data_IF_549644469063
#
_entry.id   IF_549644469063
#
_cell.length_a   1.000
_cell.length_b   1.000
_cell.length_c   1.000
_cell.angle_alpha   90.00
_cell.angle_beta   90.00
_cell.angle_gamma   90.00
#
_symmetry.space_group_name_H-M   'P 1'
#
loop_
_entity.id
_entity.type
_entity.pdbx_description
1 polymer ?
#
# COMPACT_ATOMS: atom_id res chain seq x y z
N UNK A 1 31.26 -0.60 -6.98
CA UNK A 1 30.91 0.80 -6.94
C UNK A 1 30.36 1.34 -6.11
N UNK A 2 29.91 2.14 -5.24
CA UNK A 2 29.06 2.00 -4.29
C UNK A 2 27.69 3.15 -4.81
N UNK A 3 27.19 2.56 -5.54
CA UNK A 3 25.63 3.40 -6.00
C UNK A 3 25.52 4.41 -5.61
N UNK A 4 25.70 5.26 -4.56
CA UNK A 4 25.56 6.42 -3.81
C UNK A 4 24.46 5.96 -3.08
N UNK A 5 23.66 4.49 -2.31
CA UNK A 5 22.89 4.25 -1.79
C UNK A 5 23.43 4.47 -0.37
N UNK A 6 22.54 6.13 0.28
CA UNK A 6 23.21 5.78 1.77
C UNK A 6 21.56 5.60 2.12
N UNK A 7 21.73 4.31 3.14
CA UNK A 7 20.17 4.07 4.20
C UNK A 7 20.49 4.28 5.27
N UNK A 8 19.51 5.42 5.80
CA UNK A 8 18.65 5.54 6.66
C UNK A 8 18.04 4.56 8.21
N UNK A 9 19.31 3.83 8.47
CA UNK A 9 19.24 2.85 9.01
C UNK A 9 18.18 3.90 10.76
N UNK A 10 18.21 4.74 10.97
CA UNK A 10 17.38 5.42 11.74
C UNK A 10 16.23 6.12 12.18
N UNK A 11 15.59 5.97 10.27
CA UNK A 11 13.94 6.50 9.99
C UNK A 11 13.26 5.95 11.29
N UNK A 12 13.26 4.75 11.39
CA UNK A 12 12.33 4.24 12.81
C UNK A 12 11.96 4.96 13.96
N UNK A 13 13.42 5.37 14.49
CA UNK A 13 13.53 6.00 15.53
C UNK A 13 13.15 7.77 15.70
N UNK A 14 12.94 8.23 13.98
CA UNK A 14 12.46 9.43 14.18
C UNK A 14 10.72 9.42 14.05
N UNK A 15 10.52 8.99 13.35
CA UNK A 15 9.21 8.81 12.61
C UNK A 15 8.47 7.63 12.92
N UNK A 16 8.82 6.13 13.89
CA UNK A 16 8.25 5.08 13.93
C UNK A 16 7.75 4.30 12.47
N UNK A 17 8.55 4.73 11.45
CA UNK A 17 8.48 4.43 10.39
C UNK A 17 9.72 3.72 9.66
N UNK A 18 10.23 2.30 9.24
CA UNK A 18 11.85 1.94 9.00
C UNK A 18 11.72 2.65 7.39
N UNK A 19 12.85 2.45 7.00
CA UNK A 19 13.03 3.14 5.72
C UNK A 19 12.51 1.70 4.52
N UNK A 20 12.27 2.50 3.41
CA UNK A 20 11.68 1.73 2.57
C UNK A 20 12.22 1.90 0.82
N UNK A 21 12.56 0.93 0.25
CA UNK A 21 13.20 0.78 -0.66
C UNK A 21 12.30 1.11 -2.31
N UNK A 22 11.74 2.72 -2.72
CA UNK A 22 11.11 2.82 -4.05
C UNK A 22 11.86 1.74 -5.12
N UNK A 23 11.80 0.88 -5.95
CA UNK A 23 12.41 0.20 -6.74
C UNK A 23 12.38 0.78 -8.59
N UNK A 24 11.25 1.42 -8.73
CA UNK A 24 11.17 1.90 -9.97
C UNK A 24 12.08 3.19 -10.20
N UNK A 25 12.74 2.86 -12.06
CA UNK A 25 13.71 4.15 -12.18
C UNK A 25 15.08 3.47 -11.45
N UNK A 26 15.62 2.85 -10.90
CA UNK A 26 16.93 2.24 -10.14
C UNK A 26 17.03 1.53 -11.15
N UNK A 27 18.35 1.83 -11.22
CA UNK A 27 19.52 0.23 -12.00
C UNK A 27 19.26 -0.37 -11.50
N UNK A 28 19.68 -1.55 -12.35
CA UNK A 28 19.48 -3.09 -11.96
C UNK A 28 20.70 -3.17 -10.73
N UNK A 29 21.72 -2.82 -11.27
CA UNK A 29 23.00 -3.35 -10.05
C UNK A 29 23.12 -2.41 -8.68
N UNK A 30 22.45 -1.19 -9.23
CA UNK A 30 21.85 -0.96 -7.34
C UNK A 30 20.24 -1.87 -6.37
N UNK A 31 20.00 -2.17 -7.48
CA UNK A 31 18.89 -2.96 -6.98
C UNK A 31 19.67 -4.42 -6.46
N UNK A 32 20.00 -5.07 -7.47
CA UNK A 32 20.89 -6.55 -6.64
C UNK A 32 21.56 -6.07 -5.94
N UNK A 33 22.22 -5.14 -5.34
CA UNK A 33 23.30 -4.80 -4.07
C UNK A 33 22.10 -4.72 -3.52
N UNK A 34 20.98 -4.01 -2.89
CA UNK A 34 19.73 -3.49 -1.68
C UNK A 34 19.72 -5.44 -1.66
N UNK A 35 18.49 -5.98 -2.85
CA UNK A 35 18.61 -6.98 -3.02
C UNK A 35 19.23 -8.44 -1.94
N UNK A 36 20.95 -7.92 -2.30
CA UNK A 36 21.65 -8.91 -1.76
C UNK A 36 22.07 -8.75 -0.34
N UNK A 37 21.71 -7.13 0.37
CA UNK A 37 21.79 -6.93 1.31
C UNK A 37 20.82 -7.47 2.40
N UNK A 38 19.50 -7.59 2.11
CA UNK A 38 18.21 -6.87 3.08
C UNK A 38 17.42 -8.32 2.88
N UNK A 39 18.05 -9.76 2.40
CA UNK A 39 17.48 -10.57 2.76
C UNK A 39 16.73 -11.59 3.85
N UNK A 40 15.96 -12.40 3.77
CA UNK A 40 15.38 -13.01 5.62
C UNK A 40 17.15 -12.92 6.32
N UNK A 41 16.62 -12.36 7.61
CA UNK A 41 17.81 -13.01 8.44
C UNK A 41 18.88 -11.77 8.16
N UNK A 42 18.92 -10.89 7.70
CA UNK A 42 19.81 -9.78 7.79
C UNK A 42 19.57 -9.09 9.29
N UNK A 43 19.02 -9.03 10.00
CA UNK A 43 18.52 -8.20 10.94
C UNK A 43 18.05 -6.97 10.77
N UNK A 44 17.74 -6.63 9.77
CA UNK A 44 17.39 -5.09 9.41
C UNK A 44 15.96 -5.17 8.25
N UNK A 45 15.27 -5.80 8.62
CA UNK A 45 13.41 -6.09 7.74
C UNK A 45 13.52 -4.31 6.65
N UNK A 46 13.24 -4.91 5.42
CA UNK A 46 13.21 -4.01 4.19
C UNK A 46 12.29 -4.38 3.63
N UNK A 47 11.33 -3.03 3.04
CA UNK A 47 10.18 -3.23 2.06
C UNK A 47 10.76 -2.64 0.91
N UNK A 48 10.52 -3.79 0.14
CA UNK A 48 10.78 -2.78 -1.49
C UNK A 48 9.38 -2.77 -2.02
N UNK A 49 9.32 -1.55 -2.74
CA UNK A 49 8.03 -1.67 -3.68
C UNK A 49 8.43 -0.91 -4.64
N UNK A 50 7.23 -1.05 -5.73
CA UNK A 50 7.30 -0.86 -7.59
C UNK A 50 8.36 -1.98 -7.77
N UNK A 51 8.80 -2.97 -7.06
CA UNK A 51 9.64 -3.74 -7.94
C UNK A 51 9.26 -4.80 -9.09
N UNK A 52 9.36 -4.50 -10.51
CA UNK A 52 8.77 -5.24 -10.93
C UNK A 52 9.36 -6.50 -11.35
N UNK A 53 8.01 -7.23 -11.87
CA UNK A 53 8.51 -8.78 -12.08
C UNK A 53 9.76 -9.27 -12.30
N UNK A 54 10.04 -8.96 -13.86
CA UNK A 54 11.09 -8.87 -14.65
C UNK A 54 12.30 -8.45 -13.99
N UNK A 55 12.87 -7.05 -13.28
CA UNK A 55 13.45 -7.14 -12.57
C UNK A 55 13.97 -7.74 -11.24
N UNK A 56 12.80 -8.45 -10.66
CA UNK A 56 13.14 -9.47 -9.68
C UNK A 56 13.72 -10.87 -10.24
N UNK A 57 13.51 -11.15 -11.19
CA UNK A 57 13.69 -12.04 -11.86
C UNK A 57 14.91 -12.64 -12.32
N UNK A 58 15.84 -11.21 -12.94
CA UNK A 58 16.97 -11.36 -13.05
C UNK A 58 17.92 -11.01 -11.71
N UNK A 59 17.60 -11.28 -10.31
CA UNK A 59 18.38 -11.74 -9.36
C UNK A 59 18.62 -12.94 -9.01
N UNK A 60 20.06 -13.49 -8.90
CA UNK A 60 20.01 -14.75 -8.78
C UNK A 60 18.95 -15.67 -7.48
N UNK A 61 18.94 -17.05 -8.00
CA UNK A 61 17.74 -17.28 -6.70
C UNK A 61 18.26 -17.74 -5.77
N UNK A 62 19.33 -17.51 -5.61
CA UNK A 62 20.07 -17.91 -3.79
C UNK A 62 19.20 -16.20 -3.09
N UNK A 63 19.47 -15.04 -3.78
CA UNK A 63 19.11 -14.01 -3.12
C UNK A 63 17.26 -14.31 -2.93
N UNK A 64 17.01 -14.57 -4.37
CA UNK A 64 15.24 -14.17 -4.86
C UNK A 64 14.46 -15.18 -3.37
N UNK A 65 15.47 -16.82 -2.82
CA UNK A 65 14.98 -16.99 -1.93
C UNK A 65 14.79 -16.80 -0.65
N UNK A 66 15.59 -15.65 -0.24
CA UNK A 66 15.69 -14.75 0.36
C UNK A 66 14.06 -13.92 0.80
N UNK A 67 13.36 -13.91 -0.22
CA UNK A 67 12.40 -12.72 0.03
C UNK A 67 10.94 -13.27 -0.32
N UNK A 68 9.62 -12.69 0.54
CA UNK A 68 8.63 -13.07 0.24
C UNK A 68 8.14 -12.08 -0.81
N UNK A 69 8.07 -12.19 -2.13
CA UNK A 69 7.89 -11.42 -3.18
C UNK A 69 6.71 -11.80 -4.17
N UNK A 70 5.67 -10.58 -4.01
CA UNK A 70 3.89 -10.60 -4.61
C UNK A 70 4.09 -9.66 -5.69
N UNK A 71 3.98 -10.57 -6.70
CA UNK A 71 4.30 -10.18 -8.39
C UNK A 71 2.79 -8.87 -8.46
N UNK A 72 2.09 -9.22 -8.21
CA UNK A 72 0.42 -8.08 -7.73
C UNK A 72 0.85 -6.78 -8.00
N UNK A 73 1.38 -6.83 -6.38
CA UNK A 73 1.63 -5.51 -5.73
C UNK A 73 3.06 -5.01 -5.91
N UNK A 74 4.48 -5.61 -6.95
CA UNK A 74 5.74 -5.56 -7.14
C UNK A 74 6.08 -5.10 -5.60
N UNK A 75 6.05 -5.93 -4.53
CA UNK A 75 6.32 -5.47 -3.34
C UNK A 75 6.81 -6.60 -2.98
N UNK A 76 8.10 -6.53 -1.80
CA UNK A 76 9.27 -7.94 -1.74
C UNK A 76 9.43 -7.23 -0.08
N UNK A 77 10.06 -8.01 0.93
CA UNK A 77 10.76 -7.93 2.17
C UNK A 77 11.08 -9.24 2.61
N UNK A 78 12.36 -9.21 3.06
CA UNK A 78 12.67 -10.79 3.58
C UNK A 78 11.92 -11.28 5.26
N UNK A 79 12.01 -10.23 5.96
CA UNK A 79 11.78 -10.20 7.19
C UNK A 79 10.01 -9.31 7.30
N UNK A 80 9.21 -9.30 8.77
CA UNK A 80 8.79 -8.32 8.92
C UNK A 80 9.09 -7.43 9.81
N UNK A 81 8.27 -6.23 10.21
CA UNK A 81 8.18 -6.04 11.79
C UNK A 81 7.62 -6.95 12.65
N UNK A 82 7.87 -6.53 14.17
CA UNK A 82 7.20 -7.39 14.88
C UNK A 82 5.67 -7.09 15.14
N UNK A 83 4.81 -7.68 15.16
CA UNK A 83 3.18 -7.59 15.75
C UNK A 83 3.59 -6.18 16.19
N UNK A 84 2.32 -5.85 15.76
CA UNK A 84 1.78 -4.79 16.85
C UNK A 84 0.39 -5.07 17.51
N UNK A 85 0.31 -4.37 18.86
CA UNK A 85 -0.42 -4.92 19.89
C UNK A 85 -1.96 -4.78 19.58
N UNK A 86 -1.84 -3.44 18.99
CA UNK A 86 -2.90 -2.95 18.83
C UNK A 86 -3.18 -2.06 16.92
N UNK A 87 -4.39 -1.97 16.78
CA UNK A 87 -4.66 -0.85 15.44
C UNK A 87 -4.72 -1.99 14.83
N UNK A 88 -6.10 -2.08 13.75
CA UNK A 88 -6.50 -2.92 12.81
C UNK A 88 -6.88 -2.13 11.38
N UNK A 89 -6.17 -2.28 10.22
CA UNK A 89 -6.86 -1.67 8.62
C UNK A 89 -7.42 -1.99 8.40
N UNK A 90 -8.82 -1.47 7.75
CA UNK A 90 -9.31 -2.41 6.52
C UNK A 90 -8.98 -1.70 5.35
N UNK A 91 -8.66 -2.68 4.45
CA UNK A 91 -8.35 -1.99 2.85
C UNK A 91 -9.31 -2.45 1.81
N UNK A 92 -10.49 -1.33 1.64
CA UNK A 92 -11.28 -1.40 0.04
C UNK A 92 -11.08 -1.13 -0.46
N UNK A 93 -11.28 -1.96 -1.56
CA UNK A 93 -10.84 -1.63 -2.97
C UNK A 93 -12.75 -1.56 -4.14
N UNK A 94 -12.65 -0.80 -4.76
CA UNK A 94 -13.48 -0.80 -5.90
C UNK A 94 -13.52 -2.23 -7.06
N UNK A 95 -12.38 -2.59 -7.23
CA UNK A 95 -12.60 -3.80 -8.15
C UNK A 95 -11.18 -4.32 -8.74
N UNK A 96 -11.36 -5.22 -8.70
CA UNK A 96 -10.51 -6.11 -9.37
C UNK A 96 -9.14 -5.94 -9.52
N UNK A 97 -9.35 -5.17 -10.52
CA UNK A 97 -8.44 -3.85 -11.11
C UNK A 97 -7.36 -3.20 -10.46
N UNK A 98 -8.23 -2.41 -9.54
CA UNK A 98 -7.32 -1.86 -8.82
C UNK A 98 -6.16 -2.73 -7.56
N UNK A 99 -6.58 -3.97 -7.28
CA UNK A 99 -6.03 -5.16 -6.57
C UNK A 99 -3.99 -4.58 -6.84
N UNK A 100 -3.68 -4.34 -7.60
CA UNK A 100 -2.19 -4.20 -7.27
C UNK A 100 -1.79 -3.03 -6.47
N UNK A 101 -2.80 -2.04 -6.21
CA UNK A 101 -2.52 -1.52 -4.80
C UNK A 101 -3.41 -1.36 -3.72
N UNK A 102 -4.41 -1.93 -3.92
CA UNK A 102 -4.96 -2.80 -2.28
C UNK A 102 -4.25 -3.77 -1.73
N UNK A 103 -2.88 -4.44 -2.40
CA UNK A 103 -2.20 -5.05 -2.21
C UNK A 103 -1.30 -4.71 -1.95
N UNK A 104 -0.58 -3.75 -2.91
CA UNK A 104 0.82 -2.46 -1.94
C UNK A 104 0.76 -2.26 -0.60
N UNK A 105 -0.88 -1.71 -0.46
CA UNK A 105 -1.40 -1.08 0.88
C UNK A 105 -1.16 -2.13 1.68
N UNK A 106 -1.71 -3.27 1.28
CA UNK A 106 -2.00 -4.51 2.58
C UNK A 106 -0.62 -5.37 2.90
N UNK A 107 0.16 -5.56 1.82
CA UNK A 107 2.01 -5.85 1.81
C UNK A 107 2.32 -4.77 2.83
N UNK A 108 2.37 -3.50 2.69
CA UNK A 108 3.34 -2.73 2.97
C UNK A 108 2.26 -2.55 5.17
N UNK A 109 1.37 -3.42 5.27
CA UNK A 109 0.62 -3.49 6.69
C UNK A 109 1.10 -4.53 7.46
N UNK A 110 1.52 -5.53 6.66
CA UNK A 110 1.66 -7.06 6.92
C UNK A 110 3.63 -6.60 7.18
N UNK A 111 3.94 -6.21 6.46
CA UNK A 111 5.25 -5.71 6.61
C UNK A 111 5.26 -5.26 8.02
N UNK A 112 4.84 -3.76 8.64
CA UNK A 112 4.84 -3.43 9.52
C UNK A 112 4.24 -4.02 10.56
N UNK A 113 4.08 -5.30 10.45
CA UNK A 113 3.39 -6.19 11.71
C UNK A 113 2.01 -5.82 12.19
N UNK A 114 1.39 -5.12 11.42
CA UNK A 114 -0.31 -4.47 11.76
C UNK A 114 -1.53 -5.39 10.89
N UNK A 115 -2.16 -5.64 11.80
CA UNK A 115 -3.55 -6.72 11.08
C UNK A 115 -4.48 -6.05 10.42
N UNK A 116 -4.96 -6.45 9.51
CA UNK A 116 -5.61 -6.01 8.45
C UNK A 116 -6.39 -6.69 7.52
N UNK A 117 -7.43 -6.60 7.05
CA UNK A 117 -8.51 -7.09 6.03
C UNK A 117 -8.37 -6.68 4.74
N UNK A 118 -8.63 -6.93 3.86
CA UNK A 118 -8.80 -6.52 1.69
C UNK A 118 -10.09 -7.15 2.14
N UNK A 119 -11.19 -6.17 1.25
CA UNK A 119 -12.56 -6.19 1.61
C UNK A 119 -12.35 -5.57 -0.31
N UNK A 120 -12.35 -6.82 -1.18
CA UNK A 120 -12.51 -6.31 -2.52
C UNK A 120 -13.24 -6.46 -3.49
N UNK A 121 -13.71 -5.96 -4.69
CA UNK A 121 -14.93 -5.73 -5.93
C UNK A 121 -15.98 -5.24 -4.68
N UNK A 122 -15.68 -4.00 -4.28
CA UNK A 122 -16.61 -2.90 -3.11
C UNK A 122 -17.01 -2.09 -3.81
N UNK A 123 -17.17 -1.73 -5.61
CA UNK A 123 -17.48 -0.72 -6.15
C UNK A 123 -18.41 0.01 -6.06
N UNK A 124 -18.68 0.50 -6.49
CA UNK A 124 -20.34 1.83 -6.39
C UNK A 124 -21.14 1.10 -7.64
N UNK A 125 -20.89 0.62 -8.46
CA UNK A 125 -21.73 -0.02 -9.92
C UNK A 125 -22.80 -1.65 -8.89
N UNK A 126 -21.76 -1.92 -7.75
CA UNK A 126 -22.58 -3.05 -6.62
C UNK A 126 -22.50 -2.74 -5.97
N UNK A 127 -23.01 -1.68 -5.23
CA UNK A 127 -22.84 -0.99 -4.05
C UNK A 127 -23.22 -1.92 -2.96
N UNK A 128 -24.58 -2.73 -3.47
CA UNK A 128 -25.02 -3.87 -2.37
C UNK A 128 -23.64 -4.59 -1.56
N UNK A 129 -22.53 -4.90 -2.68
CA UNK A 129 -21.42 -6.02 -1.98
C UNK A 129 -20.46 -5.23 -1.14
N UNK A 130 -20.54 -3.76 -0.97
CA UNK A 130 -19.99 -2.56 0.31
C UNK A 130 -21.18 -2.86 1.43
N UNK A 131 -22.41 -3.01 0.73
CA UNK A 131 -23.30 -2.79 2.41
C UNK A 131 -23.14 -4.08 3.30
N UNK A 132 -23.09 -5.14 2.34
CA UNK A 132 -23.48 -6.57 3.39
C UNK A 132 -21.62 -6.91 4.13
N UNK A 133 -20.60 -5.94 3.18
CA UNK A 133 -19.57 -6.03 4.60
C UNK A 133 -19.32 -4.97 5.44
N UNK A 134 -20.20 -3.60 5.24
CA UNK A 134 -20.05 -2.60 5.76
C UNK A 134 -20.17 -2.51 7.73
N UNK A 135 -20.56 -3.35 8.14
CA UNK A 135 -20.50 -3.55 9.69
C UNK A 135 -19.40 -4.03 10.00
N UNK A 136 -18.60 -5.17 9.66
CA UNK A 136 -17.09 -5.81 9.51
C UNK A 136 -16.08 -4.75 9.11
N UNK A 137 -16.13 -4.09 8.13
CA UNK A 137 -15.11 -2.83 7.81
C UNK A 137 -15.64 -2.00 9.07
N UNK A 138 -16.13 -1.64 9.50
CA UNK A 138 -16.51 -0.59 10.49
C UNK A 138 -16.26 -1.21 12.23
N UNK A 139 -15.64 -2.43 12.01
CA UNK A 139 -15.02 -2.86 13.15
C UNK A 139 -13.13 -2.72 13.01
N UNK A 140 -12.72 -2.16 12.10
CA UNK A 140 -11.18 -1.71 11.88
C UNK A 140 -11.13 -0.63 12.46
N UNK A 141 -10.27 0.07 12.67
CA UNK A 141 -9.48 1.22 13.16
C UNK A 141 -9.54 2.54 12.16
N UNK A 142 -8.90 2.01 11.25
CA UNK A 142 -8.59 3.03 9.95
C UNK A 142 -9.05 2.61 8.78
N UNK A 143 -9.73 2.63 7.58
CA UNK A 143 -9.79 2.47 6.54
C UNK A 143 -9.07 3.29 5.01
N UNK A 144 -8.11 2.29 4.47
CA UNK A 144 -7.97 2.92 3.03
C UNK A 144 -8.70 2.19 1.99
N UNK A 145 -9.08 3.43 1.45
CA UNK A 145 -9.90 2.96 0.61
C UNK A 145 -9.34 2.89 -0.92
N UNK A 146 -9.54 2.29 -2.01
CA UNK A 146 -8.77 2.08 -3.44
C UNK A 146 -9.81 1.87 -4.47
N UNK A 147 -9.79 3.29 -5.69
CA UNK A 147 -10.27 3.37 -6.57
C UNK A 147 -9.64 3.84 -7.78
N UNK A 148 -10.04 3.61 -8.92
CA UNK A 148 -9.93 3.63 -10.25
C UNK A 148 -11.13 4.81 -10.85
N UNK A 149 -11.09 4.77 -12.27
CA UNK A 149 -12.36 4.97 -12.67
C UNK A 149 -13.30 6.87 -11.99
N UNK A 150 -14.18 6.99 -11.55
CA UNK A 150 -14.85 8.00 -11.03
C UNK A 150 -14.43 7.60 -9.96
N UNK A 151 -13.59 7.05 -8.70
CA UNK A 151 -13.33 6.79 -7.95
C UNK A 151 -14.46 7.44 -6.45
N UNK A 152 -15.69 7.11 -6.90
CA UNK A 152 -16.80 7.30 -5.98
C UNK A 152 -16.87 6.76 -4.56
N UNK A 153 -16.06 5.25 -4.53
CA UNK A 153 -15.78 4.35 -3.57
C UNK A 153 -15.36 4.95 -2.15
N UNK A 154 -14.75 6.62 -2.35
CA UNK A 154 -14.30 7.47 -1.24
C UNK A 154 -14.97 8.10 -0.65
N UNK A 155 -15.90 8.81 -1.79
CA UNK A 155 -17.07 9.45 -1.07
C UNK A 155 -18.28 8.76 -0.30
N UNK A 156 -18.60 7.43 -0.74
CA UNK A 156 -19.17 6.63 -0.20
C UNK A 156 -19.16 6.77 0.88
N UNK A 157 -17.89 5.83 0.82
CA UNK A 157 -17.33 5.86 2.45
C UNK A 157 -17.24 6.71 3.59
N UNK A 158 -16.50 7.64 2.86
CA UNK A 158 -17.03 9.01 3.45
C UNK A 158 -18.20 9.93 4.33
N UNK A 159 -19.22 8.66 3.81
CA UNK A 159 -20.42 8.88 4.24
C UNK A 159 -21.32 7.54 5.12
N UNK A 160 -20.40 6.30 5.09
CA UNK A 160 -20.79 5.33 5.69
C UNK A 160 -19.79 5.10 6.64
N UNK A 161 -18.50 5.05 7.26
CA UNK A 161 -17.75 5.08 8.63
C UNK A 161 -17.08 6.36 9.38
N UNK A 162 -17.57 6.15 10.38
CA UNK A 162 -16.49 6.98 11.24
C UNK A 162 -15.38 6.99 11.09
N UNK A 163 -14.60 6.53 10.89
CA UNK A 163 -13.34 5.73 10.86
C UNK A 163 -12.65 6.60 9.98
N UNK A 164 -11.16 6.93 10.61
CA UNK A 164 -10.24 7.88 9.51
C UNK A 164 -10.36 7.11 8.53
N UNK A 165 -10.15 7.82 7.13
CA UNK A 165 -9.95 7.28 5.71
C UNK A 165 -8.72 7.56 5.29
N UNK A 166 -8.18 6.67 4.48
CA UNK A 166 -7.16 6.99 3.64
C UNK A 166 -7.45 6.52 2.00
N UNK A 167 -7.82 7.48 1.32
CA UNK A 167 -8.09 7.38 -0.16
C UNK A 167 -6.81 7.07 -1.12
N UNK A 168 -6.49 6.01 -1.90
CA UNK A 168 -5.93 5.62 -2.92
C UNK A 168 -6.42 6.19 -4.43
N UNK A 169 -6.43 7.12 -4.87
CA UNK A 169 -6.94 6.95 -6.23
C UNK A 169 -5.59 6.05 -7.10
N UNK A 170 -6.41 5.11 -7.93
CA UNK A 170 -5.56 4.03 -9.31
C UNK A 170 -5.53 4.69 -10.36
N UNK A 171 -4.53 4.19 -10.60
CA UNK A 171 -4.30 4.51 -12.18
C UNK A 171 -5.48 3.89 -13.25
N UNK A 172 -6.12 2.94 -12.87
CA UNK A 172 -6.89 2.20 -13.77
C UNK A 172 -8.23 3.41 -13.73
N UNK A 173 -8.48 2.80 -15.42
CA UNK A 173 -9.44 3.45 -16.06
C UNK A 173 -8.71 3.65 -17.39
N UNK A 174 -9.84 4.30 -18.71
CA UNK A 174 -9.65 4.31 -20.24
C UNK A 174 -10.29 5.49 -20.80
N UNK A 175 -9.79 6.57 -21.57
CA UNK A 175 -10.56 7.53 -21.64
C UNK A 175 -10.17 8.66 -21.01
N UNK A 176 -11.52 9.32 -20.35
CA UNK A 176 -11.70 10.76 -19.41
C UNK A 176 -10.55 10.35 -18.31
N UNK A 177 -10.27 8.90 -17.76
CA UNK A 177 -9.30 8.61 -16.43
C UNK A 177 -8.36 9.04 -16.57
N UNK A 178 -7.65 9.12 -17.75
CA UNK A 178 -5.87 9.42 -17.92
C UNK A 178 -5.19 9.62 -17.12
N UNK A 179 -5.43 7.80 -16.97
CA UNK A 179 -3.90 7.36 -15.72
C UNK A 179 -4.40 7.67 -14.32
N UNK A 180 -5.29 7.74 -13.90
CA UNK A 180 -5.99 8.04 -12.43
C UNK A 180 -5.82 9.28 -12.46
N UNK A 181 -5.87 10.61 -13.19
CA UNK A 181 -6.27 11.75 -12.73
C UNK A 181 -7.58 12.33 -12.45
N UNK A 182 -8.53 11.86 -13.23
CA UNK A 182 -10.10 11.34 -12.86
C UNK A 182 -10.04 11.10 -11.62
N UNK A 183 -9.72 10.10 -10.63
CA UNK A 183 -10.01 9.60 -9.72
C UNK A 183 -9.57 10.63 -9.03
N UNK A 184 -8.11 10.90 -9.11
CA UNK A 184 -7.39 12.10 -8.08
C UNK A 184 -8.34 13.11 -7.90
N UNK A 185 -8.62 13.64 -8.98
CA UNK A 185 -9.66 15.11 -9.16
C UNK A 185 -10.36 14.69 -8.14
N UNK A 186 -11.37 13.88 -8.60
CA UNK A 186 -12.63 13.12 -7.81
C UNK A 186 -12.89 13.06 -6.62
N UNK A 187 -11.87 12.47 -6.00
CA UNK A 187 -11.55 12.11 -4.65
C UNK A 187 -11.31 13.49 -4.08
N UNK A 188 -10.12 14.87 -4.32
CA UNK A 188 -10.11 15.72 -3.99
C UNK A 188 -11.00 16.85 -3.80
N UNK A 189 -12.31 16.41 -5.15
CA UNK A 189 -12.97 17.82 -5.00
C UNK A 189 -14.32 16.84 -4.00
N UNK A 190 -14.09 15.64 -3.58
CA UNK A 190 -15.19 15.25 -2.78
C UNK A 190 -15.88 16.17 -1.38
N UNK A 191 -17.38 16.33 -1.35
CA UNK A 191 -17.51 16.88 -0.01
C UNK A 191 -17.39 15.68 1.37
N UNK A 192 -17.26 14.87 1.19
CA UNK A 192 -16.96 13.99 2.40
C UNK A 192 -15.92 14.58 3.27
N UNK A 193 -16.29 14.95 4.66
CA UNK A 193 -15.31 15.81 5.57
C UNK A 193 -14.07 14.13 5.93
N UNK A 194 -12.84 14.97 6.09
CA UNK A 194 -11.63 14.18 7.12
C UNK A 194 -11.56 12.82 6.25
N UNK A 195 -11.73 12.94 4.72
CA UNK A 195 -10.80 11.69 3.78
C UNK A 195 -9.56 12.41 3.37
N UNK A 196 -8.71 12.16 3.80
CA UNK A 196 -6.96 12.20 3.65
C UNK A 196 -6.61 11.27 1.76
N UNK A 197 -6.13 12.14 0.90
CA UNK A 197 -5.76 11.55 -0.33
C UNK A 197 -4.51 11.31 -0.89
N UNK A 198 -4.18 10.29 -0.78
CA UNK A 198 -2.42 9.43 -1.65
C UNK A 198 -2.64 10.07 -2.67
N UNK A 199 -1.52 10.19 -3.39
CA UNK A 199 -1.01 10.07 -4.54
C UNK A 199 -1.47 8.58 -5.78
N UNK A 200 -1.82 8.81 -6.80
CA UNK A 200 -1.74 7.31 -7.59
C UNK A 200 -1.43 6.28 -7.12
N UNK A 201 -1.79 5.80 -7.40
CA UNK A 201 -1.45 3.97 -6.95
C UNK A 201 -0.27 4.00 -5.96
N UNK A 202 -0.52 4.70 -4.99
CA UNK A 202 0.02 5.44 -3.73
C UNK A 202 -0.06 4.48 -2.56
N UNK A 203 -0.14 3.00 -2.83
CA UNK A 203 -0.79 1.94 -1.42
C UNK A 203 0.50 2.23 -0.15
N UNK A 204 1.59 1.92 -0.48
CA UNK A 204 2.89 2.38 0.51
C UNK A 204 1.98 4.09 1.51
N UNK A 205 1.71 4.57 0.92
CA UNK A 205 1.63 5.62 1.51
C UNK A 205 0.88 5.83 2.78
N UNK A 206 -0.75 5.29 1.73
CA UNK A 206 -2.00 5.21 2.61
C UNK A 206 -1.58 4.03 4.03
N UNK A 207 -1.07 2.90 3.77
CA UNK A 207 -0.62 2.02 4.59
C UNK A 207 0.08 2.76 5.74
N UNK A 208 1.16 3.32 5.63
CA UNK A 208 1.98 4.65 6.18
C UNK A 208 1.21 5.10 6.69
N UNK A 209 0.37 6.32 6.74
CA UNK A 209 -0.56 7.48 7.18
C UNK A 209 -1.28 6.47 8.25
N UNK A 210 -2.14 5.05 7.74
CA UNK A 210 -2.89 4.28 8.14
C UNK A 210 -2.05 3.77 9.79
N UNK A 211 -1.05 3.83 9.83
CA UNK A 211 0.10 2.58 10.79
C UNK A 211 0.00 3.90 11.56
N UNK A 212 0.27 5.56 11.45
CA UNK A 212 0.60 6.33 12.23
C UNK A 212 -0.02 6.31 13.01
N UNK A 213 -1.12 6.56 12.27
CA UNK A 213 -2.65 7.38 13.25
C UNK A 213 -3.66 5.72 14.24
N UNK A 214 -3.26 4.58 13.79
CA UNK A 214 -3.75 3.52 14.89
C UNK A 214 -2.61 2.85 15.89
N UNK A 215 -1.40 3.15 15.38
CA UNK A 215 -0.46 2.77 16.79
C UNK A 215 0.31 4.08 16.94
N UNK A 216 0.29 5.45 16.94
CA UNK A 216 0.11 6.94 17.50
C UNK A 216 2.22 6.59 17.38
N UNK A 217 2.67 6.56 15.48
CA UNK A 217 4.03 6.50 15.67
C UNK A 217 4.27 8.14 15.74
#
# INVERSE_FOLDING_TARGET
MDHGILFDHSRTARIGLPETVFCEGKPFPALAELLSRFGRGAGAPVLFTRLAPDVFAQAPEAVRNGYDYHPLSRTAFGDTLSPKARGRVAVVSAGTSDSFVAWEAARTLTYLGIQHKIFEDCGVAGLWRLAERLEEINAFDAVIVVAGLDAALASVMGGLTPKPIYGVPTSVGYGVARGGKAALASMLSSCAPGVAIMNIDNGYGAACAAARVVNGL
#
